data_IF_604230559313
#
_entry.id   IF_604230559313
#
_cell.length_a   1.000
_cell.length_b   1.000
_cell.length_c   1.000
_cell.angle_alpha   90.00
_cell.angle_beta   90.00
_cell.angle_gamma   90.00
#
_symmetry.space_group_name_H-M   'P 1'
#
loop_
_entity.id
_entity.type
_entity.pdbx_description
1 polymer ?
#
# COMPACT_ATOMS: atom_id res chain seq x y z
N UNK A 1 17.86 13.27 -6.96
CA UNK A 1 16.96 13.15 -7.54
C UNK A 1 15.47 14.22 -6.83
N UNK A 2 15.91 14.50 -5.56
CA UNK A 2 15.33 15.16 -4.65
C UNK A 2 13.85 14.89 -4.74
N UNK A 3 13.04 13.56 -4.29
CA UNK A 3 12.44 13.05 -4.06
C UNK A 3 11.77 12.66 -2.29
N UNK A 4 11.13 13.31 -2.20
CA UNK A 4 10.71 13.62 -0.44
C UNK A 4 10.15 12.22 0.08
N UNK A 5 11.43 11.90 0.93
CA UNK A 5 11.30 10.82 2.24
C UNK A 5 11.64 11.28 3.33
N UNK A 6 11.11 10.16 4.22
CA UNK A 6 11.45 10.42 5.65
C UNK A 6 12.97 10.61 5.90
N UNK A 7 13.28 11.46 6.76
CA UNK A 7 14.74 11.07 7.07
C UNK A 7 15.15 10.15 7.62
N UNK A 8 16.42 9.51 7.24
CA UNK A 8 16.87 8.35 7.34
C UNK A 8 18.26 8.46 7.59
N UNK A 9 18.83 7.40 8.23
CA UNK A 9 20.09 6.84 8.64
C UNK A 9 20.92 5.49 8.51
N UNK A 10 21.70 5.41 7.99
CA UNK A 10 22.47 3.76 7.91
C UNK A 10 22.58 3.47 9.40
N UNK A 11 22.65 2.43 10.04
CA UNK A 11 22.75 1.91 11.23
C UNK A 11 24.13 0.06 10.82
N UNK A 12 25.10 0.63 11.44
CA UNK A 12 26.07 -0.89 11.31
C UNK A 12 26.33 -1.56 12.28
N UNK A 13 25.85 -1.08 13.28
CA UNK A 13 26.02 -2.07 14.78
C UNK A 13 24.98 -1.33 15.94
N UNK A 14 24.92 -2.07 17.26
CA UNK A 14 23.72 -1.91 18.06
C UNK A 14 24.51 -0.23 18.48
N UNK A 15 25.95 -0.33 18.64
CA UNK A 15 27.01 0.93 18.97
C UNK A 15 26.67 1.96 18.11
N UNK A 16 26.62 1.78 16.94
CA UNK A 16 26.19 2.98 16.20
C UNK A 16 24.81 3.25 16.09
N UNK A 17 23.76 2.52 16.33
CA UNK A 17 22.58 3.08 17.01
C UNK A 17 22.42 4.06 18.37
N UNK A 18 22.91 3.18 19.19
CA UNK A 18 23.02 3.44 20.55
C UNK A 18 23.41 5.21 20.39
N UNK A 19 24.62 5.34 19.91
CA UNK A 19 25.20 6.71 19.53
C UNK A 19 24.53 7.67 18.35
N UNK A 20 23.70 8.02 17.31
CA UNK A 20 23.44 8.32 16.37
C UNK A 20 21.49 8.57 17.13
N UNK A 21 20.90 7.70 17.34
CA UNK A 21 19.53 7.65 17.81
C UNK A 21 19.19 9.36 18.67
N UNK A 22 19.85 9.03 19.96
CA UNK A 22 19.52 10.02 20.92
C UNK A 22 19.63 12.02 19.94
N UNK A 23 20.60 11.95 18.88
CA UNK A 23 20.71 13.26 18.08
C UNK A 23 19.21 13.23 16.94
N UNK A 24 18.90 12.06 16.75
CA UNK A 24 18.03 11.58 15.24
C UNK A 24 16.80 11.95 16.04
N UNK A 25 16.42 11.60 17.19
CA UNK A 25 15.19 11.56 18.17
C UNK A 25 14.11 10.19 18.36
N UNK A 26 13.25 10.38 19.18
CA UNK A 26 12.45 9.65 19.20
C UNK A 26 10.79 10.10 19.19
N UNK A 27 9.88 9.84 18.36
CA UNK A 27 9.81 7.74 17.90
C UNK A 27 10.82 7.86 16.61
N UNK A 28 11.83 6.33 16.70
CA UNK A 28 11.92 6.17 15.28
C UNK A 28 11.74 4.81 15.06
N UNK A 29 11.70 4.56 13.81
CA UNK A 29 11.25 3.07 13.40
C UNK A 29 13.05 2.37 12.77
N UNK A 30 13.37 1.35 13.40
CA UNK A 30 14.38 0.52 12.89
C UNK A 30 13.80 -0.46 12.10
N UNK A 31 14.35 -0.51 10.68
CA UNK A 31 13.99 -1.15 9.37
C UNK A 31 15.03 -1.85 8.85
N UNK A 32 14.52 -3.34 8.65
CA UNK A 32 15.34 -4.25 7.93
C UNK A 32 15.58 -3.71 6.14
N UNK A 33 16.77 -4.36 5.78
CA UNK A 33 16.93 -3.28 4.33
C UNK A 33 16.31 -4.34 3.01
N UNK A 34 15.61 -4.90 3.65
CA UNK A 34 15.64 -6.40 2.56
C UNK A 34 14.49 -7.60 3.73
N UNK A 35 14.00 -8.01 2.97
CA UNK A 35 12.75 -8.73 2.73
C UNK A 35 12.21 -8.42 3.45
N UNK A 36 11.64 -7.48 4.09
CA UNK A 36 10.29 -6.59 4.75
C UNK A 36 9.19 -6.27 3.97
N UNK A 37 8.55 -7.05 5.08
CA UNK A 37 6.50 -7.00 4.45
C UNK A 37 6.06 -7.04 5.04
N UNK A 38 4.68 -6.78 5.15
CA UNK A 38 3.32 -6.37 6.08
C UNK A 38 3.71 -6.22 7.55
N UNK A 39 4.90 -5.10 7.50
CA UNK A 39 5.36 -4.35 8.92
C UNK A 39 6.36 -5.78 9.65
N UNK A 40 6.46 -7.00 8.95
CA UNK A 40 7.44 -7.72 8.75
C UNK A 40 9.23 -6.98 9.23
N UNK A 41 10.30 -6.89 9.58
CA UNK A 41 11.43 -6.13 9.83
C UNK A 41 11.48 -4.67 10.05
N UNK A 42 10.12 -4.29 10.87
CA UNK A 42 9.91 -3.00 11.62
C UNK A 42 9.94 -3.01 13.13
N UNK A 43 10.94 -2.36 14.08
CA UNK A 43 10.38 -1.84 15.24
C UNK A 43 10.40 -0.82 16.25
N UNK A 44 9.40 0.07 16.94
CA UNK A 44 9.98 1.23 16.86
C UNK A 44 10.42 1.33 18.04
N UNK A 45 11.16 2.14 17.95
CA UNK A 45 11.69 3.03 18.97
C UNK A 45 11.37 4.31 19.91
N UNK A 46 10.68 3.83 20.89
CA UNK A 46 10.07 5.21 21.36
C UNK A 46 11.01 5.21 22.37
N UNK A 47 11.28 4.70 23.50
CA UNK A 47 12.86 5.53 24.81
C UNK A 47 13.70 5.00 24.55
N UNK A 48 14.63 5.38 25.00
CA UNK A 48 16.53 4.37 24.87
C UNK A 48 16.60 3.33 25.48
N UNK A 49 15.42 2.73 26.46
CA UNK A 49 15.62 1.05 27.04
C UNK A 49 15.23 0.48 25.72
N UNK A 50 15.05 0.74 24.95
CA UNK A 50 14.48 -0.07 23.46
C UNK A 50 15.74 -0.49 22.69
N UNK A 51 16.28 0.81 22.52
CA UNK A 51 17.57 0.81 21.84
C UNK A 51 18.31 -0.53 21.56
N UNK A 52 19.05 -1.68 22.97
CA UNK A 52 19.11 -3.31 22.37
C UNK A 52 18.20 -3.83 22.25
N UNK A 53 17.21 -3.59 22.33
CA UNK A 53 16.24 -5.00 22.36
C UNK A 53 15.79 -4.76 20.91
N UNK A 54 15.49 -3.72 20.55
CA UNK A 54 15.54 -3.13 19.34
C UNK A 54 16.31 -3.81 18.15
N UNK A 55 17.67 -3.29 18.39
CA UNK A 55 18.60 -3.87 17.46
C UNK A 55 18.23 -5.77 17.25
N UNK A 56 18.53 -6.24 18.79
CA UNK A 56 18.56 -7.57 18.59
C UNK A 56 17.94 -8.17 18.04
N UNK A 57 16.32 -8.03 18.01
CA UNK A 57 15.01 -8.50 17.34
C UNK A 57 15.83 -8.66 15.61
N UNK A 58 16.58 -7.97 15.03
CA UNK A 58 17.60 -8.65 13.53
C UNK A 58 17.98 -9.67 13.37
N UNK A 59 18.58 -9.72 14.35
CA UNK A 59 19.81 -10.62 14.18
C UNK A 59 21.06 -10.72 13.43
N UNK A 60 21.12 -9.47 13.85
CA UNK A 60 22.51 -9.00 12.58
C UNK A 60 22.42 -8.65 11.42
N UNK A 61 21.33 -9.14 10.72
CA UNK A 61 20.79 -8.32 9.60
C UNK A 61 20.79 -6.76 9.60
N UNK A 62 20.95 -6.41 8.49
CA UNK A 62 21.52 -4.70 8.10
C UNK A 62 19.87 -4.39 8.38
N UNK A 63 20.13 -2.99 8.90
CA UNK A 63 19.11 -2.49 9.20
C UNK A 63 19.33 -0.68 8.91
N UNK A 64 18.16 -0.29 8.75
CA UNK A 64 18.62 1.65 8.73
C UNK A 64 17.06 2.09 9.96
N UNK A 65 17.78 3.29 10.31
CA UNK A 65 16.96 3.95 11.36
C UNK A 65 16.11 5.09 10.37
N UNK A 66 15.27 4.81 10.72
CA UNK A 66 13.84 6.44 9.81
C UNK A 66 13.48 6.92 10.82
N UNK A 67 13.30 8.51 10.52
CA UNK A 67 12.25 9.21 11.81
C UNK A 67 10.45 9.07 11.64
N UNK A 68 10.25 8.34 12.60
CA UNK A 68 8.69 7.98 12.99
C UNK A 68 8.02 9.79 12.53
N UNK A 69 7.13 9.47 11.43
CA UNK A 69 6.68 10.09 10.60
C UNK A 69 4.98 10.28 11.28
N UNK A 70 4.37 11.11 11.81
CA UNK A 70 3.41 11.89 11.92
C UNK A 70 2.59 12.16 10.67
N UNK A 71 1.78 11.44 10.08
CA UNK A 71 0.40 11.49 9.72
C UNK A 71 -0.25 11.23 9.37
N UNK A 72 -1.37 11.91 8.61
CA UNK A 72 -2.66 11.96 9.25
C UNK A 72 -3.64 10.90 8.15
N UNK A 73 -2.74 10.48 7.12
CA UNK A 73 -3.41 9.22 6.44
C UNK A 73 -2.15 8.77 5.41
N UNK A 74 -2.25 7.60 4.91
CA UNK A 74 -1.27 7.05 4.47
C UNK A 74 -2.03 6.71 2.71
N UNK A 75 -1.63 7.59 1.63
CA UNK A 75 -1.92 7.17 0.35
C UNK A 75 -0.85 6.17 -0.52
N UNK A 76 -1.48 6.15 -1.98
CA UNK A 76 -0.14 5.18 -2.27
C UNK A 76 -1.05 5.73 -3.98
N UNK A 77 0.21 5.89 -5.04
CA UNK A 77 -0.01 5.90 -6.11
C UNK A 77 0.61 5.10 -7.16
N UNK A 78 -0.64 4.59 -7.92
CA UNK A 78 -0.15 3.11 -8.84
C UNK A 78 0.50 4.36 -10.00
N UNK A 79 1.52 3.90 -10.88
CA UNK A 79 2.45 4.17 -11.94
C UNK A 79 2.94 3.06 -12.64
N UNK A 80 2.98 3.59 -13.99
CA UNK A 80 3.39 2.39 -14.79
C UNK A 80 4.52 3.58 -15.94
N UNK A 81 5.47 2.62 -16.21
CA UNK A 81 6.30 3.29 -17.54
C UNK A 81 6.86 1.97 -18.34
N UNK A 82 6.23 2.65 -19.50
CA UNK A 82 6.52 1.67 -20.94
C UNK A 82 8.05 1.31 -21.33
N UNK A 83 8.27 0.40 -21.69
CA UNK A 83 9.94 0.31 -22.46
C UNK A 83 9.79 1.61 -23.53
N UNK A 84 9.01 2.39 -23.96
CA UNK A 84 9.41 3.32 -24.65
C UNK A 84 9.81 4.85 -23.58
N UNK A 85 9.58 4.84 -22.49
CA UNK A 85 9.66 5.55 -21.53
C UNK A 85 8.17 6.42 -21.41
N UNK A 86 7.24 6.07 -21.65
CA UNK A 86 6.06 6.83 -21.28
C UNK A 86 5.32 6.18 -19.93
N UNK A 87 5.14 7.57 -19.14
CA UNK A 87 4.48 7.26 -17.84
C UNK A 87 3.18 7.42 -17.84
N UNK A 88 2.64 7.11 -17.37
CA UNK A 88 0.99 7.17 -16.65
C UNK A 88 1.14 6.93 -15.33
N UNK A 89 0.15 7.79 -14.56
CA UNK A 89 -0.09 7.78 -13.19
C UNK A 89 -1.65 7.43 -12.46
N UNK A 90 -2.25 6.91 -11.79
CA UNK A 90 -3.54 7.00 -11.77
C UNK A 90 -3.86 7.85 -10.22
N UNK A 91 -4.80 7.90 -10.74
CA UNK A 91 -5.14 9.41 -9.71
C UNK A 91 -4.87 8.46 -7.93
N UNK A 92 -4.90 9.29 -6.70
CA UNK A 92 -4.08 8.53 -5.37
C UNK A 92 -5.28 8.13 -4.63
N UNK A 93 -4.91 6.93 -3.93
CA UNK A 93 -5.93 6.18 -3.21
C UNK A 93 -5.83 5.84 -1.75
N UNK A 94 -6.09 6.40 -0.55
CA UNK A 94 -6.61 6.47 0.46
C UNK A 94 -6.37 5.29 1.14
N UNK A 95 -5.19 4.47 1.77
CA UNK A 95 -5.00 3.28 2.34
C UNK A 95 -5.12 3.44 3.67
N UNK A 96 -5.58 2.08 4.29
CA UNK A 96 -5.96 2.42 5.94
C UNK A 96 -5.13 0.77 5.66
N UNK A 97 -4.22 0.79 7.00
CA UNK A 97 -3.74 -0.30 7.26
C UNK A 97 -4.31 -0.66 8.70
N UNK A 98 -4.32 -2.07 8.92
CA UNK A 98 -4.51 -2.78 10.29
C UNK A 98 -3.19 -3.40 10.83
N UNK A 99 -2.36 -3.36 11.71
CA UNK A 99 -1.28 -4.45 12.42
C UNK A 99 -0.34 -4.36 10.93
N UNK A 100 -0.30 -3.83 10.25
CA UNK A 100 0.72 -3.27 8.85
C UNK A 100 -0.24 -4.09 7.88
N UNK A 101 -1.15 -4.49 7.83
CA UNK A 101 -1.46 -5.06 7.05
C UNK A 101 -2.80 -4.49 6.36
N UNK A 102 -2.62 -3.89 4.85
CA UNK A 102 -3.74 -3.11 4.40
C UNK A 102 -4.87 -3.62 4.03
N UNK A 103 -5.89 -3.17 4.86
CA UNK A 103 -7.49 -3.60 5.19
C UNK A 103 -8.21 -3.13 4.14
N UNK A 104 -8.00 -1.94 3.59
CA UNK A 104 -8.96 -0.49 3.22
C UNK A 104 -8.64 -0.12 2.11
N UNK A 105 -8.66 -0.03 0.67
CA UNK A 105 -8.38 1.27 -0.11
C UNK A 105 -9.25 1.86 -0.51
N UNK A 106 -9.32 3.58 -0.45
CA UNK A 106 -10.46 4.32 -0.60
C UNK A 106 -10.08 4.86 -2.37
N UNK A 107 -10.68 4.55 -3.44
CA UNK A 107 -10.60 5.79 -4.22
C UNK A 107 -11.44 6.45 -5.11
N UNK A 108 -11.38 7.54 -4.99
CA UNK A 108 -10.07 8.10 -4.86
C UNK A 108 -9.62 8.54 -3.31
N UNK A 109 -8.16 8.75 -3.14
CA UNK A 109 -8.22 8.84 -1.77
C UNK A 109 -8.79 10.33 -0.94
N UNK A 110 -9.41 10.68 0.42
CA UNK A 110 -10.02 12.37 0.53
C UNK A 110 -9.22 13.01 1.30
N UNK A 111 -8.15 13.26 -0.02
CA UNK A 111 -7.64 14.50 0.59
C UNK A 111 -7.58 15.72 -0.48
N UNK A 112 -7.02 16.50 -0.23
CA UNK A 112 -7.51 18.13 -1.23
C UNK A 112 -6.78 17.70 -2.60
N UNK A 113 -7.62 18.33 -3.06
CA UNK A 113 -6.75 18.47 -4.77
C UNK A 113 -5.21 18.95 -4.76
N UNK A 114 -4.70 19.41 -4.05
CA UNK A 114 -3.06 20.33 -4.02
C UNK A 114 -2.65 18.97 -3.65
N UNK A 115 -2.86 18.10 -2.67
CA UNK A 115 -2.36 17.09 -2.15
C UNK A 115 -2.04 16.13 -2.85
N UNK A 116 -3.18 15.53 -3.56
CA UNK A 116 -3.59 14.90 -4.82
C UNK A 116 -2.69 14.82 -5.88
N UNK A 117 -2.33 16.60 -6.46
CA UNK A 117 -1.49 16.34 -7.40
C UNK A 117 -0.04 16.73 -6.88
N UNK A 118 0.16 17.27 -5.80
CA UNK A 118 1.42 16.67 -5.37
C UNK A 118 1.95 15.35 -5.18
N UNK A 119 1.16 14.45 -5.02
CA UNK A 119 1.57 12.92 -5.17
C UNK A 119 1.59 11.98 -6.37
N UNK A 120 1.24 12.64 -7.45
CA UNK A 120 1.24 12.15 -8.88
C UNK A 120 2.41 12.97 -9.48
N UNK A 121 3.07 13.81 -9.08
CA UNK A 121 4.06 14.51 -9.52
C UNK A 121 5.24 13.64 -8.79
N UNK A 122 5.13 13.70 -7.55
CA UNK A 122 6.32 13.05 -6.85
C UNK A 122 6.06 11.55 -7.92
N UNK A 123 5.23 10.70 -7.69
CA UNK A 123 4.77 9.47 -8.32
C UNK A 123 5.71 9.16 -9.84
N UNK A 124 5.38 10.59 -10.68
CA UNK A 124 6.19 10.56 -11.78
C UNK A 124 7.79 11.02 -11.94
N UNK A 125 7.83 12.16 -10.49
CA UNK A 125 9.23 12.19 -10.36
C UNK A 125 9.92 10.26 -10.05
N UNK A 126 9.36 9.67 -9.55
CA UNK A 126 9.61 8.21 -8.86
C UNK A 126 9.58 7.57 -10.37
N UNK A 127 8.84 7.72 -10.99
CA UNK A 127 9.25 6.69 -12.25
C UNK A 127 10.38 7.22 -13.62
N UNK A 128 10.58 8.74 -13.09
CA UNK A 128 11.74 9.23 -13.77
C UNK A 128 13.27 8.72 -13.56
N UNK A 129 13.18 8.64 -12.10
CA UNK A 129 14.16 8.09 -11.26
C UNK A 129 14.57 6.59 -11.50
N UNK A 130 13.74 5.28 -12.04
CA UNK A 130 13.98 4.53 -12.58
C UNK A 130 14.10 3.76 -13.85
N UNK A 131 14.97 3.09 -14.50
CA UNK A 131 14.89 2.44 -16.28
C UNK A 131 14.00 1.44 -16.41
N UNK A 132 13.37 1.15 -15.50
CA UNK A 132 12.38 -0.40 -16.04
C UNK A 132 11.29 -0.10 -16.59
N UNK A 133 11.06 -1.18 -17.00
CA UNK A 133 9.22 -0.86 -17.62
C UNK A 133 8.20 -1.45 -16.74
N UNK A 134 6.88 -1.43 -16.77
CA UNK A 134 5.64 -2.56 -16.23
C UNK A 134 5.30 -0.89 -15.08
N UNK A 135 4.87 -1.68 -14.18
CA UNK A 135 4.00 -1.14 -12.80
C UNK A 135 4.77 -1.29 -11.46
N UNK A 136 4.19 0.02 -10.74
CA UNK A 136 4.67 0.47 -9.59
C UNK A 136 3.92 1.30 -8.58
N UNK A 137 4.00 0.41 -7.54
CA UNK A 137 3.18 0.79 -6.17
C UNK A 137 4.26 1.92 -5.27
N UNK A 138 3.89 3.19 -5.57
CA UNK A 138 4.62 3.76 -4.75
C UNK A 138 3.85 4.30 -3.42
N UNK A 139 4.17 3.96 -2.57
CA UNK A 139 3.21 4.02 -1.33
C UNK A 139 3.72 5.63 -0.58
N UNK A 140 3.18 6.39 0.34
CA UNK A 140 3.60 8.15 0.53
C UNK A 140 2.68 8.28 2.24
N UNK A 141 3.12 9.24 2.33
CA UNK A 141 2.40 9.43 3.92
C UNK A 141 1.89 10.94 3.50
N UNK A 142 1.13 11.44 3.88
CA UNK A 142 0.32 12.99 3.97
C UNK A 142 1.01 13.28 5.48
N UNK A 143 1.16 14.08 6.12
CA UNK A 143 1.72 15.20 7.39
C UNK A 143 0.55 15.58 7.69
N UNK A 144 0.69 16.13 8.78
CA UNK A 144 -0.19 17.03 9.73
C UNK A 144 0.18 18.44 8.66
N UNK A 145 1.44 18.70 8.64
CA UNK A 145 1.77 20.02 7.79
C UNK A 145 1.15 19.91 6.10
N UNK A 146 0.51 19.10 5.87
CA UNK A 146 0.59 18.54 3.83
C UNK A 146 1.34 18.37 3.56
N UNK A 147 2.14 18.04 4.01
CA UNK A 147 3.65 17.64 2.69
C UNK A 147 3.14 16.02 2.34
N UNK A 148 3.84 15.66 0.94
CA UNK A 148 3.89 14.05 0.63
C UNK A 148 4.90 13.54 0.64
N UNK A 149 5.06 12.73 2.04
CA UNK A 149 6.65 11.77 1.54
C UNK A 149 6.23 10.27 1.37
N UNK A 150 7.20 9.75 0.07
CA UNK A 150 7.34 8.80 -0.06
C UNK A 150 8.37 8.08 0.85
N UNK A 151 7.44 6.64 1.44
CA UNK A 151 7.36 5.66 2.29
C UNK A 151 8.08 4.40 1.62
N UNK A 152 7.65 3.51 0.73
CA UNK A 152 8.35 2.84 -0.36
C UNK A 152 7.82 2.80 -1.34
N UNK A 153 8.35 1.73 -1.90
CA UNK A 153 8.18 1.86 -4.07
C UNK A 153 8.37 0.50 -4.05
N UNK A 154 6.99 -0.37 -4.70
CA UNK A 154 7.45 -1.91 -4.78
C UNK A 154 7.19 -1.80 -6.34
N UNK A 155 8.26 -2.56 -7.07
CA UNK A 155 8.23 -2.69 -8.59
C UNK A 155 7.16 -3.25 -9.56
N UNK A 156 5.98 -3.64 -8.93
CA UNK A 156 5.10 -4.85 -8.83
C UNK A 156 3.86 -3.96 -9.42
N UNK A 157 2.79 -4.48 -10.18
CA UNK A 157 1.56 -4.25 -9.32
C UNK A 157 1.35 -4.62 -7.70
N UNK A 158 0.31 -3.45 -7.18
CA UNK A 158 0.20 -3.62 -5.65
C UNK A 158 -1.12 -3.83 -5.27
N UNK A 159 -1.04 -4.02 -4.13
CA UNK A 159 -2.37 -4.38 -3.56
C UNK A 159 -3.70 -3.12 -3.27
N UNK A 160 -3.07 -2.26 -3.40
CA UNK A 160 -3.74 -0.71 -3.17
C UNK A 160 -4.32 -0.27 -4.77
N UNK A 161 -3.69 -1.08 -5.41
CA UNK A 161 -4.57 -0.48 -6.92
C UNK A 161 -5.46 -1.92 -7.02
N UNK A 162 -5.54 -2.72 -6.43
CA UNK A 162 -6.85 -4.24 -7.20
C UNK A 162 -8.04 -3.19 -7.45
N UNK A 163 -8.31 -1.94 -6.37
CA UNK A 163 -9.62 -1.80 -7.37
C UNK A 163 -9.61 -1.31 -9.12
N UNK A 164 -8.58 -0.82 -9.49
CA UNK A 164 -8.36 -0.82 -10.64
C UNK A 164 -9.04 -1.21 -11.52
N UNK A 165 -8.93 -2.76 -11.06
CA UNK A 165 -9.86 -3.73 -11.30
C UNK A 165 -11.49 -3.39 -11.88
N UNK A 166 -11.90 -2.89 -11.38
CA UNK A 166 -13.28 -2.34 -12.09
C UNK A 166 -13.75 -1.01 -11.33
N UNK A 167 -12.89 0.13 -11.61
CA UNK A 167 -13.03 1.15 -11.24
C UNK A 167 -12.00 2.21 -12.20
N UNK A 168 -10.93 1.43 -12.59
CA UNK A 168 -10.27 2.63 -13.60
C UNK A 168 -10.39 1.83 -15.12
N UNK A 169 -10.42 3.09 -16.21
CA UNK A 169 -10.29 2.75 -17.93
C UNK A 169 -9.59 1.39 -17.95
N UNK A 170 -8.29 1.50 -17.16
CA UNK A 170 -7.28 0.15 -17.63
C UNK A 170 -6.86 -0.17 -16.27
N UNK A 171 -7.08 -1.00 -16.02
CA UNK A 171 -6.58 -1.94 -15.02
C UNK A 171 -4.98 -1.80 -14.80
N UNK A 172 -4.36 -2.04 -13.63
CA UNK A 172 -3.23 -1.87 -13.33
C UNK A 172 -2.34 -3.86 -13.49
N UNK A 173 -3.18 -4.31 -13.68
CA UNK A 173 -2.22 -5.69 -14.41
C UNK A 173 -2.66 -5.57 -15.86
N UNK A 174 -3.47 -5.01 -16.90
CA UNK A 174 -3.60 -4.88 -18.27
C UNK A 174 -2.36 -3.97 -18.82
N UNK A 175 -2.43 -2.45 -17.92
CA UNK A 175 -1.14 -1.31 -17.77
C UNK A 175 0.16 -2.08 -17.74
N UNK A 176 0.43 -2.93 -16.78
CA UNK A 176 1.41 -3.90 -16.58
C UNK A 176 2.19 -4.44 -17.69
N UNK A 177 0.76 -5.53 -18.37
CA UNK A 177 1.37 -6.06 -19.44
C UNK A 177 1.75 -4.85 -20.64
N UNK A 178 0.66 -4.11 -21.13
CA UNK A 178 0.91 -3.12 -21.93
C UNK A 178 2.01 -1.93 -22.05
N UNK A 179 2.56 -2.00 -20.84
CA UNK A 179 4.14 -1.32 -20.27
C UNK A 179 5.30 -2.05 -20.63
N UNK A 180 4.95 -3.41 -19.91
CA UNK A 180 6.70 -4.37 -20.37
C UNK A 180 6.29 -5.24 -21.88
N UNK A 181 5.15 -5.19 -22.89
CA UNK A 181 5.22 -5.41 -23.95
C UNK A 181 5.69 -4.59 -25.11
N UNK A 182 5.63 -2.98 -24.76
CA UNK A 182 5.78 -1.89 -25.67
C UNK A 182 4.24 -1.58 -25.61
N UNK A 183 3.37 -1.64 -25.74
CA UNK A 183 2.24 -1.06 -26.22
C UNK A 183 2.01 0.47 -25.75
N UNK A 184 1.18 0.86 -26.17
CA UNK A 184 0.77 1.75 -25.70
C UNK A 184 -0.12 1.90 -24.32
N UNK A 185 0.31 2.62 -23.72
CA UNK A 185 0.01 2.85 -22.35
C UNK A 185 -1.79 3.49 -22.07
N UNK A 186 -2.41 2.27 -21.66
CA UNK A 186 -3.88 3.28 -21.48
C UNK A 186 -4.49 4.53 -20.35
N UNK A 187 -5.31 4.74 -20.57
CA UNK A 187 -5.84 6.02 -19.55
C UNK A 187 -5.96 5.45 -18.22
N UNK A 188 -5.86 6.19 -17.15
CA UNK A 188 -5.48 6.31 -16.04
C UNK A 188 -7.21 6.34 -15.11
N UNK A 189 -7.61 6.99 -15.65
CA UNK A 189 -8.73 7.79 -15.26
C UNK A 189 -9.39 6.77 -14.43
N UNK A 190 -10.01 7.23 -12.94
CA UNK A 190 -10.90 6.85 -12.43
C UNK A 190 -12.35 7.11 -13.03
N UNK A 191 -13.46 5.71 -13.20
CA UNK A 191 -14.47 5.43 -14.05
C UNK A 191 -15.78 5.69 -12.72
N UNK A 192 -15.14 4.81 -11.37
CA UNK A 192 -16.32 5.11 -10.53
C UNK A 192 -15.92 5.12 -9.03
N UNK A 193 -15.73 5.89 -8.09
CA UNK A 193 -15.45 5.90 -6.49
C UNK A 193 -15.65 4.35 -6.33
N UNK A 194 -15.00 3.68 -5.39
CA UNK A 194 -14.43 2.13 -5.80
C UNK A 194 -13.87 2.17 -3.94
N UNK A 195 -14.11 1.77 -3.20
CA UNK A 195 -13.37 0.63 -1.89
C UNK A 195 -13.16 -0.53 -2.41
N UNK A 196 -12.13 -1.01 -1.97
CA UNK A 196 -11.10 -2.19 -1.91
C UNK A 196 -11.36 -2.73 -0.82
N UNK A 197 -11.51 -4.01 -0.50
CA UNK A 197 -11.51 -4.55 1.06
C UNK A 197 -10.41 -5.75 1.05
N UNK A 198 -9.27 -6.14 1.24
CA UNK A 198 -8.66 -6.94 1.26
C UNK A 198 -9.29 -8.63 1.99
N UNK A 199 -9.23 -9.64 1.88
CA UNK A 199 -9.96 -10.87 2.17
C UNK A 199 -8.53 -11.75 2.83
N UNK A 200 -8.91 -11.45 4.45
CA UNK A 200 -7.55 -12.28 5.15
C UNK A 200 -8.02 -13.53 5.82
N UNK A 201 -7.11 -14.40 6.02
CA UNK A 201 -7.39 -15.93 6.45
C UNK A 201 -7.43 -15.20 8.17
N UNK A 202 -8.85 -15.14 8.82
CA UNK A 202 -9.21 -15.30 10.10
C UNK A 202 -8.00 -15.93 11.33
N UNK A 203 -7.50 -15.44 12.60
CA UNK A 203 -6.68 -16.07 13.16
C UNK A 203 -6.84 -17.14 13.94
N UNK A 204 -7.70 -17.86 13.85
CA UNK A 204 -8.71 -18.87 14.27
C UNK A 204 -8.33 -20.04 13.64
N UNK A 205 -8.66 -19.41 11.79
CA UNK A 205 -8.53 -20.57 11.55
C UNK A 205 -7.45 -20.71 10.34
N UNK A 206 -6.95 -22.38 10.46
CA UNK A 206 -6.24 -22.68 9.66
C UNK A 206 -6.45 -23.87 8.74
N UNK A 207 -6.45 -24.73 7.18
CA UNK A 207 -6.72 -25.81 6.57
C UNK A 207 -6.96 -25.16 5.09
N UNK A 208 -6.93 -26.33 4.64
CA UNK A 208 -7.66 -26.36 3.33
C UNK A 208 -8.76 -25.14 3.03
N UNK A 209 -8.62 -24.56 1.88
CA UNK A 209 -10.00 -23.59 1.41
C UNK A 209 -10.62 -24.01 -0.09
N UNK A 210 -11.81 -24.73 -0.06
CA UNK A 210 -12.30 -25.15 -0.75
C UNK A 210 -13.11 -23.66 -1.31
N UNK A 211 -13.46 -22.39 -0.86
CA UNK A 211 -14.02 -21.40 -1.47
C UNK A 211 -13.72 -20.18 -0.73
N UNK A 212 -14.56 -19.41 -0.63
CA UNK A 212 -14.36 -17.94 0.04
C UNK A 212 -15.60 -17.07 -0.73
N UNK A 213 -16.47 -16.82 0.61
CA UNK A 213 -18.37 -16.44 0.23
C UNK A 213 -18.02 -15.07 0.56
N UNK A 214 -19.54 -14.31 0.30
CA UNK A 214 -19.22 -13.04 0.67
C UNK A 214 -20.85 -12.40 0.33
N UNK A 215 -21.83 -11.66 1.21
CA UNK A 215 -22.95 -11.21 0.64
C UNK A 215 -22.81 -10.68 -0.93
N UNK A 216 -23.52 -11.24 -1.68
CA UNK A 216 -23.84 -10.74 -3.10
C UNK A 216 -24.59 -9.16 -3.34
N UNK A 217 -24.03 -8.22 -3.50
CA UNK A 217 -24.85 -6.89 -3.91
C UNK A 217 -24.35 -6.18 -5.01
N UNK A 218 -25.28 -5.41 -5.31
CA UNK A 218 -24.88 -4.75 -7.12
C UNK A 218 -23.66 -3.73 -6.71
N UNK A 219 -23.25 -3.63 -7.29
CA UNK A 219 -21.60 -3.59 -7.44
C UNK A 219 -20.82 -3.93 -6.54
N UNK A 220 -20.66 -4.98 -6.29
CA UNK A 220 -19.76 -6.06 -4.95
C UNK A 220 -18.93 -7.08 -6.36
N UNK A 221 -17.78 -7.24 -6.18
CA UNK A 221 -17.05 -7.52 -7.21
C UNK A 221 -16.03 -8.68 -6.40
N UNK A 222 -16.56 -9.46 -6.01
CA UNK A 222 -15.67 -10.51 -5.26
C UNK A 222 -13.55 -11.12 -6.23
N UNK A 223 -13.08 -11.49 -5.99
CA UNK A 223 -11.84 -12.05 -6.28
C UNK A 223 -10.93 -12.55 -5.32
N UNK A 224 -11.26 -13.89 -5.61
CA UNK A 224 -10.78 -14.85 -5.06
C UNK A 224 -9.47 -15.63 -5.03
N UNK A 225 -8.47 -15.39 -4.81
CA UNK A 225 -7.42 -16.04 -5.63
C UNK A 225 -6.69 -17.67 -5.50
N UNK A 226 -7.67 -18.13 -5.21
CA UNK A 226 -7.58 -19.82 -4.96
C UNK A 226 -6.24 -20.34 -4.14
N UNK A 227 -5.89 -19.92 -2.96
CA UNK A 227 -4.71 -20.36 -2.50
C UNK A 227 -5.62 -21.27 -1.54
N UNK A 228 -5.05 -22.56 -1.42
CA UNK A 228 -5.27 -24.27 -1.16
C UNK A 228 -5.24 -23.96 0.20
N UNK A 229 -4.40 -23.02 1.06
CA UNK A 229 -4.43 -23.07 2.58
C UNK A 229 -4.65 -21.47 3.13
N UNK A 230 -5.43 -21.84 4.04
CA UNK A 230 -5.82 -20.82 4.86
C UNK A 230 -4.82 -20.80 5.82
N UNK A 231 -4.23 -19.19 6.36
CA UNK A 231 -3.47 -19.12 7.63
C UNK A 231 -3.88 -18.19 7.90
N UNK A 232 -3.54 -17.66 9.20
CA UNK A 232 -3.61 -16.68 10.00
C UNK A 232 -3.32 -14.86 9.16
N UNK A 233 -4.24 -13.95 8.71
CA UNK A 233 -3.40 -12.79 8.41
C UNK A 233 -3.12 -13.34 6.64
N UNK A 234 -3.50 -13.94 5.98
CA UNK A 234 -3.11 -14.53 4.25
C UNK A 234 -3.74 -13.72 4.04
N UNK A 235 -3.37 -13.18 2.51
CA UNK A 235 -4.17 -12.52 1.55
C UNK A 235 -4.87 -13.67 0.95
N UNK A 236 -6.05 -13.94 1.01
CA UNK A 236 -6.56 -14.96 0.25
C UNK A 236 -7.81 -14.37 -0.96
N UNK A 237 -7.79 -13.13 -1.39
CA UNK A 237 -8.20 -12.52 -1.97
C UNK A 237 -8.89 -11.02 -1.75
N UNK A 238 -9.57 -10.30 -2.43
CA UNK A 238 -9.86 -8.93 -2.02
C UNK A 238 -11.04 -8.75 -2.58
N UNK A 239 -12.30 -7.70 -2.19
CA UNK A 239 -13.68 -7.17 -2.96
C UNK A 239 -13.48 -6.37 -3.35
N UNK A 240 -14.35 -5.35 -4.47
CA UNK A 240 -14.29 -4.15 -4.70
C UNK A 240 -16.05 -3.70 -4.26
N UNK A 241 -16.21 -2.78 -3.53
CA UNK A 241 -17.31 -2.29 -3.77
C UNK A 241 -17.47 -0.86 -4.53
N UNK A 242 -18.16 -0.72 -5.65
CA UNK A 242 -18.10 0.33 -6.81
C UNK A 242 -19.50 0.72 -6.74
N UNK A 243 -19.09 2.73 -7.02
CA UNK A 243 -20.17 3.49 -7.18
C UNK A 243 -20.84 3.22 -8.29
N UNK A 244 -21.53 2.18 -9.15
CA UNK A 244 -21.75 1.88 -10.31
C UNK A 244 -23.08 2.91 -10.73
N UNK A 245 -23.40 3.97 -9.92
CA UNK A 245 -24.52 4.99 -9.71
C UNK A 245 -24.39 5.98 -9.60
N UNK A 246 -22.60 6.40 -9.77
CA UNK A 246 -22.15 7.95 -9.83
C UNK A 246 -22.64 8.44 -8.21
N UNK A 247 -23.31 8.17 -7.06
CA UNK A 247 -23.52 8.94 -6.28
C UNK A 247 -22.11 9.45 -5.80
N UNK A 248 -21.21 9.36 -5.73
CA UNK A 248 -19.83 9.78 -4.98
C UNK A 248 -19.82 9.72 -3.76
N UNK A 249 -20.68 9.18 -2.92
CA UNK A 249 -20.78 9.29 -1.26
C UNK A 249 -20.10 7.95 -0.80
N UNK A 250 -18.60 8.47 -1.00
CA UNK A 250 -17.59 7.09 -0.41
C UNK A 250 -17.82 6.88 1.02
N UNK A 251 -18.60 7.64 1.83
CA UNK A 251 -18.72 7.27 3.06
C UNK A 251 -19.71 5.97 2.88
N UNK A 252 -21.17 6.20 2.09
CA UNK A 252 -21.92 4.99 2.53
C UNK A 252 -21.20 3.44 1.89
N UNK A 253 -20.10 4.29 0.63
CA UNK A 253 -19.29 3.19 0.13
C UNK A 253 -18.75 2.23 1.19
N UNK A 254 -17.62 3.00 1.96
CA UNK A 254 -17.02 2.78 3.30
C UNK A 254 -18.22 1.45 4.43
N UNK A 255 -19.11 2.37 4.38
CA UNK A 255 -20.16 1.48 5.09
C UNK A 255 -20.44 0.21 4.80
N UNK A 256 -20.95 0.47 3.51
CA UNK A 256 -21.18 -0.88 2.62
C UNK A 256 -20.42 -2.07 2.72
N UNK A 257 -18.96 -1.82 2.74
CA UNK A 257 -17.81 -2.51 2.52
C UNK A 257 -17.73 -2.96 3.75
N UNK A 258 -17.85 -2.40 4.80
CA UNK A 258 -18.08 -2.37 6.13
C UNK A 258 -18.62 -3.74 6.51
N UNK A 259 -20.07 -3.78 5.99
CA UNK A 259 -21.34 -5.02 5.83
C UNK A 259 -20.62 -5.77 5.32
N UNK A 260 -20.38 -5.74 3.91
CA UNK A 260 -19.64 -6.99 3.30
C UNK A 260 -18.55 -7.61 3.82
N UNK A 261 -17.40 -7.28 4.69
CA UNK A 261 -16.68 -7.76 4.90
C UNK A 261 -17.14 -8.45 6.53
N UNK A 262 -17.76 -8.36 7.23
CA UNK A 262 -18.57 -8.86 8.19
C UNK A 262 -19.23 -10.24 7.63
N UNK A 263 -19.52 -10.21 6.61
CA UNK A 263 -20.08 -11.32 5.74
C UNK A 263 -19.51 -12.15 5.45
N UNK A 264 -17.88 -12.19 5.01
CA UNK A 264 -16.80 -13.40 4.55
C UNK A 264 -17.31 -14.19 5.76
N UNK A 265 -16.76 -15.58 4.23
CA UNK A 265 -16.89 -16.90 5.10
C UNK A 265 -16.57 -17.85 4.14
N UNK A 266 -15.38 -18.75 4.78
CA UNK A 266 -14.90 -19.87 4.44
C UNK A 266 -15.27 -20.74 4.27
N UNK A 267 -15.29 -21.39 3.43
CA UNK A 267 -15.63 -23.12 3.11
C UNK A 267 -14.57 -24.00 3.20
N UNK A 268 -14.12 -24.61 3.88
CA UNK A 268 -13.27 -25.63 4.25
C UNK A 268 -13.17 -27.13 3.46
#
# INVERSE_FOLDING_TARGET
NEIPVTDFLQITSALDLEQKIPSFGYPSMLKLRRNAYDGKGNYKIEIPKQIIEGYSKFNGNPVFLEKHVNFVCEISVIAARSTNGEIAAYPPVENIHEENILRMTIAPARINKKIAAEAEQIAKKVMNAFQGAGVFGIEMFVTEDEKVLVNEIAPRVHNSGHHTLQSSVTSQFEQHLRAILGLKLGKTDLLHYTVMCNILGPNDLKGQCKSVTLKQAEGVYLKWYQKDEIKPLRKMGHFNVVDINDTRNTNSLISKAEEIRKSISFIM
#
